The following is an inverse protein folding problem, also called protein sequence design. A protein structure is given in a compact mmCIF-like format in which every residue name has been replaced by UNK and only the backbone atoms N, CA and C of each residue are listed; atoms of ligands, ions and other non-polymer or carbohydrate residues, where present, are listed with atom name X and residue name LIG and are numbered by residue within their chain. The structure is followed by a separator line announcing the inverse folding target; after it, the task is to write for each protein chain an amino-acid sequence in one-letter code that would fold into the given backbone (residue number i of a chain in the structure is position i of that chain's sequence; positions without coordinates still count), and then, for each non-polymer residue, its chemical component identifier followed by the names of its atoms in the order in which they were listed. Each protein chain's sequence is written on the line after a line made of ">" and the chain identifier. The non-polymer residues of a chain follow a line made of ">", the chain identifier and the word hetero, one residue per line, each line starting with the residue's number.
data_IF_958960146889
#
_entry.id   IF_958960146889
#
_cell.length_a   1.000
_cell.length_b   1.000
_cell.length_c   1.000
_cell.angle_alpha   90.00
_cell.angle_beta   90.00
_cell.angle_gamma   90.00
#
_symmetry.space_group_name_H-M   'P 1'
#
loop_
_entity.id
_entity.type
_entity.pdbx_description
1 polymer ?
#
# COMPACT_ATOMS: atom_id res chain seq x y z
N UNK A 1 -65.91 39.50 -49.55
CA UNK A 1 -65.67 40.25 -48.59
C UNK A 1 -63.97 40.07 -47.93
N UNK A 2 -62.74 41.06 -48.28
CA UNK A 2 -61.96 40.92 -48.80
C UNK A 2 -61.27 40.19 -47.52
N UNK A 3 -60.03 39.33 -47.60
CA UNK A 3 -59.57 38.71 -46.75
C UNK A 3 -57.91 39.28 -46.43
N UNK A 4 -58.28 40.16 -45.91
CA UNK A 4 -56.35 40.62 -45.66
C UNK A 4 -55.97 39.70 -44.44
N UNK A 5 -55.16 39.01 -44.85
CA UNK A 5 -53.98 38.72 -43.79
C UNK A 5 -52.42 39.18 -43.56
N UNK A 6 -52.51 40.05 -42.25
CA UNK A 6 -51.40 41.23 -41.95
C UNK A 6 -50.14 40.04 -41.44
N UNK A 7 -49.24 40.46 -42.31
CA UNK A 7 -48.30 39.14 -42.09
C UNK A 7 -47.30 40.47 -41.53
N UNK A 8 -47.05 40.34 -40.22
CA UNK A 8 -46.54 41.01 -38.97
C UNK A 8 -44.95 40.34 -39.40
N UNK A 9 -44.48 41.34 -39.65
CA UNK A 9 -42.97 41.51 -39.74
C UNK A 9 -41.85 40.86 -38.47
N UNK A 10 -41.56 39.37 -38.39
CA UNK A 10 -41.11 38.79 -37.60
C UNK A 10 -39.26 38.83 -38.56
N UNK A 11 -38.59 40.17 -38.29
CA UNK A 11 -36.97 40.40 -38.34
C UNK A 11 -36.62 39.38 -37.62
N UNK A 12 -35.92 38.45 -37.68
CA UNK A 12 -35.06 37.85 -37.06
C UNK A 12 -33.82 38.63 -37.49
N UNK A 13 -32.89 39.15 -36.27
CA UNK A 13 -31.88 39.43 -36.23
C UNK A 13 -30.95 38.42 -36.28
N UNK A 14 -30.37 38.06 -37.76
CA UNK A 14 -29.54 36.93 -36.81
C UNK A 14 -28.03 37.59 -36.93
N UNK A 15 -27.89 37.33 -35.82
CA UNK A 15 -26.69 38.23 -34.93
C UNK A 15 -25.55 37.22 -35.21
N UNK A 16 -25.03 37.53 -36.19
CA UNK A 16 -23.39 36.62 -36.62
C UNK A 16 -22.84 36.84 -34.86
N UNK A 17 -22.76 36.30 -34.65
CA UNK A 17 -22.15 35.72 -33.24
C UNK A 17 -20.44 35.54 -33.49
N UNK A 18 -19.72 36.22 -33.66
CA UNK A 18 -18.57 36.50 -33.64
C UNK A 18 -17.82 35.58 -32.67
N UNK A 19 -17.00 34.76 -33.24
CA UNK A 19 -16.50 33.29 -32.38
C UNK A 19 -15.40 33.61 -30.78
N UNK A 20 -15.29 35.27 -31.30
CA UNK A 20 -14.61 35.69 -30.05
C UNK A 20 -15.49 35.51 -28.87
N UNK A 21 -16.69 36.01 -29.01
CA UNK A 21 -17.73 35.99 -28.51
C UNK A 21 -17.78 34.51 -27.23
N UNK A 22 -18.28 33.70 -28.31
CA UNK A 22 -18.34 32.23 -27.80
C UNK A 22 -17.08 31.62 -26.62
N UNK A 23 -15.84 32.35 -27.43
CA UNK A 23 -14.45 31.88 -26.78
C UNK A 23 -14.39 32.72 -25.22
N UNK A 24 -14.96 33.91 -25.18
CA UNK A 24 -15.13 34.47 -23.93
C UNK A 24 -16.28 33.88 -23.01
N UNK A 25 -17.30 33.67 -23.44
CA UNK A 25 -18.33 32.89 -22.64
C UNK A 25 -17.55 31.25 -22.31
N UNK A 26 -16.82 30.41 -23.23
CA UNK A 26 -16.32 29.36 -22.68
C UNK A 26 -15.41 29.12 -21.85
N UNK A 27 -14.50 30.57 -22.04
CA UNK A 27 -13.75 30.76 -21.11
C UNK A 27 -14.24 30.68 -19.34
N UNK A 28 -15.53 31.98 -19.63
CA UNK A 28 -16.04 32.52 -18.77
C UNK A 28 -16.47 31.18 -17.78
N UNK A 29 -17.33 30.06 -18.76
CA UNK A 29 -18.00 29.19 -18.03
C UNK A 29 -17.11 27.65 -17.65
N UNK A 30 -15.65 27.71 -17.89
CA UNK A 30 -14.38 27.22 -17.68
C UNK A 30 -14.49 27.75 -16.45
N UNK A 31 -14.25 28.83 -16.33
CA UNK A 31 -13.55 29.69 -14.92
C UNK A 31 -14.62 29.73 -13.79
N UNK A 32 -15.88 29.25 -14.02
CA UNK A 32 -17.26 29.37 -12.55
C UNK A 32 -17.20 27.74 -12.79
N UNK A 33 -16.94 27.29 -13.95
CA UNK A 33 -16.94 25.19 -12.88
C UNK A 33 -15.67 25.11 -12.03
N UNK A 34 -14.72 25.73 -12.74
CA UNK A 34 -13.36 25.83 -11.44
C UNK A 34 -13.67 26.48 -10.25
N UNK A 35 -14.22 27.99 -10.56
CA UNK A 35 -14.78 28.59 -9.23
C UNK A 35 -15.76 27.61 -8.39
N UNK A 36 -16.84 27.20 -9.10
CA UNK A 36 -17.65 25.90 -8.02
C UNK A 36 -16.58 24.85 -7.79
N UNK A 37 -16.10 24.53 -8.65
CA UNK A 37 -15.35 23.32 -7.98
C UNK A 37 -14.31 23.65 -6.68
N UNK A 38 -14.10 24.93 -6.84
CA UNK A 38 -12.85 25.30 -5.71
C UNK A 38 -13.66 25.85 -4.56
N UNK A 39 -14.85 26.15 -4.81
CA UNK A 39 -15.70 26.85 -3.50
C UNK A 39 -16.35 25.92 -2.35
N UNK A 40 -16.69 23.91 -3.24
CA UNK A 40 -17.00 23.54 -2.51
C UNK A 40 -15.92 23.02 -1.61
N UNK A 41 -14.80 23.03 -1.96
CA UNK A 41 -13.53 22.55 -1.16
C UNK A 41 -13.07 23.14 -0.17
N UNK A 42 -13.02 24.63 -0.52
CA UNK A 42 -11.96 25.87 0.62
C UNK A 42 -12.84 26.33 1.45
N UNK A 43 -13.61 25.92 2.05
CA UNK A 43 -14.40 26.49 2.98
C UNK A 43 -13.60 25.46 4.05
N UNK A 44 -12.34 26.29 4.82
CA UNK A 44 -12.10 26.35 6.03
C UNK A 44 -12.73 25.89 7.18
N UNK A 45 -12.88 24.35 7.75
CA UNK A 45 -14.08 23.99 8.11
C UNK A 45 -13.31 23.11 9.55
N UNK A 46 -13.21 24.47 10.92
CA UNK A 46 -11.97 23.99 11.50
C UNK A 46 -12.72 22.59 12.23
N UNK A 47 -14.05 22.43 12.08
CA UNK A 47 -14.96 20.92 13.18
C UNK A 47 -13.93 19.86 11.77
N UNK A 48 -14.08 20.17 10.84
CA UNK A 48 -13.14 18.85 10.00
C UNK A 48 -11.87 18.71 10.21
N UNK A 49 -11.24 19.79 10.49
CA UNK A 49 -9.57 20.02 10.86
C UNK A 49 -9.14 19.28 12.33
N UNK A 50 -10.42 19.50 13.29
CA UNK A 50 -10.48 18.79 14.22
C UNK A 50 -10.50 17.28 14.69
N UNK A 51 -12.00 17.17 13.88
CA UNK A 51 -11.79 15.77 13.27
C UNK A 51 -10.68 14.91 13.04
N UNK A 52 -10.03 15.93 12.09
CA UNK A 52 -8.68 14.58 11.38
C UNK A 52 -7.60 14.85 12.61
N UNK A 53 -7.24 15.68 13.18
CA UNK A 53 -5.93 15.71 14.32
C UNK A 53 -6.89 14.82 14.90
N UNK A 54 -8.18 14.42 15.76
CA UNK A 54 -8.55 13.62 16.69
C UNK A 54 -8.44 11.99 15.55
N UNK A 55 -8.84 11.97 14.72
CA UNK A 55 -8.91 10.86 14.15
C UNK A 55 -6.88 10.18 14.07
N UNK A 56 -6.03 10.84 13.68
CA UNK A 56 -4.76 10.96 13.18
C UNK A 56 -4.29 10.38 14.88
N UNK A 57 -4.56 11.13 15.98
CA UNK A 57 -4.27 11.15 17.53
C UNK A 57 -4.60 10.10 18.02
N UNK A 58 -5.84 9.08 17.60
CA UNK A 58 -6.48 7.78 17.80
C UNK A 58 -5.84 6.75 17.01
N UNK A 59 -4.68 7.23 16.28
CA UNK A 59 -4.01 6.44 14.80
C UNK A 59 -5.46 6.16 14.02
N UNK A 60 -6.36 6.23 13.89
CA UNK A 60 -7.05 6.06 12.91
C UNK A 60 -7.19 6.78 11.42
N UNK A 61 -7.89 5.30 10.49
CA UNK A 61 -7.37 6.15 9.19
C UNK A 61 -8.10 7.42 8.33
N UNK A 62 -7.54 8.06 7.88
CA UNK A 62 -8.51 8.68 7.51
C UNK A 62 -8.81 8.80 6.11
N UNK A 63 -10.18 9.40 5.88
CA UNK A 63 -11.16 9.09 4.62
C UNK A 63 -10.32 9.81 3.41
N UNK A 64 -10.39 9.50 2.10
CA UNK A 64 -10.13 10.33 1.40
C UNK A 64 -10.10 11.81 0.92
N UNK A 65 -11.95 12.32 1.57
CA UNK A 65 -12.01 13.36 1.76
C UNK A 65 -11.26 14.38 2.63
N UNK A 66 -10.69 13.88 3.82
CA UNK A 66 -10.28 14.21 5.16
C UNK A 66 -8.94 14.44 4.75
N UNK A 67 -8.09 13.05 3.66
CA UNK A 67 -6.73 13.32 3.18
C UNK A 67 -6.64 14.40 2.39
N UNK A 68 -7.63 14.36 1.47
CA UNK A 68 -7.35 15.77 0.22
C UNK A 68 -7.55 17.20 1.17
N UNK A 69 -8.48 17.27 2.41
CA UNK A 69 -8.86 18.27 2.86
C UNK A 69 -7.38 18.39 3.58
N UNK A 70 -6.66 17.40 4.32
CA UNK A 70 -5.06 17.40 5.36
C UNK A 70 -4.12 18.14 4.16
N UNK A 71 -4.12 17.79 2.91
CA UNK A 71 -3.05 17.96 1.97
C UNK A 71 -2.87 19.72 1.59
N UNK A 72 -4.06 20.12 1.58
CA UNK A 72 -4.35 21.57 1.25
C UNK A 72 -4.35 22.40 2.40
N UNK A 73 -4.48 21.95 3.52
CA UNK A 73 -4.30 23.33 4.82
C UNK A 73 -3.70 22.72 5.29
N UNK A 74 -3.15 21.42 5.35
CA UNK A 74 -1.74 21.37 6.24
C UNK A 74 -1.08 20.10 6.46
N UNK A 75 0.24 20.72 5.40
CA UNK A 75 0.80 19.74 4.30
C UNK A 75 2.30 18.74 5.21
N UNK A 76 2.82 19.80 6.40
CA UNK A 76 3.54 18.79 7.28
C UNK A 76 2.85 18.04 7.70
N UNK A 77 1.64 18.43 8.97
CA UNK A 77 0.48 16.94 9.24
C UNK A 77 0.37 16.41 8.35
N UNK A 78 0.08 16.00 7.54
CA UNK A 78 0.24 15.34 5.89
C UNK A 78 1.20 13.92 5.58
N UNK A 79 2.59 14.95 6.15
CA UNK A 79 3.11 14.53 5.90
C UNK A 79 3.63 13.21 6.80
N UNK A 80 3.22 13.78 8.50
CA UNK A 80 3.38 12.99 9.35
C UNK A 80 2.20 11.68 9.35
N UNK A 81 1.12 12.13 9.20
CA UNK A 81 -0.16 11.13 8.61
C UNK A 81 0.39 10.20 8.09
N UNK A 82 1.10 10.49 6.58
CA UNK A 82 1.48 9.52 5.56
C UNK A 82 2.86 8.72 6.25
N UNK A 83 3.43 8.97 7.33
CA UNK A 83 4.82 8.43 8.10
C UNK A 83 3.96 7.50 8.97
N UNK A 84 2.89 7.73 10.01
CA UNK A 84 2.26 6.51 10.73
C UNK A 84 1.66 5.99 9.63
N UNK A 85 1.18 5.86 8.62
CA UNK A 85 0.56 4.94 7.98
C UNK A 85 1.32 4.41 7.22
N UNK A 86 2.65 4.61 6.79
CA UNK A 86 3.70 3.87 6.40
C UNK A 86 3.78 2.43 7.54
N UNK A 87 4.18 3.36 8.92
CA UNK A 87 4.76 2.08 9.72
C UNK A 87 3.95 1.12 9.69
N UNK A 88 2.32 1.77 10.52
CA UNK A 88 1.53 0.77 10.30
C UNK A 88 1.15 -0.40 9.30
N UNK A 89 1.36 0.16 8.03
CA UNK A 89 1.08 -1.09 6.97
C UNK A 89 2.07 -1.88 7.01
N UNK A 90 3.33 -1.45 7.02
CA UNK A 90 4.79 -1.77 7.26
C UNK A 90 4.85 -3.05 8.15
N UNK A 91 4.20 -2.96 9.50
CA UNK A 91 3.66 -3.66 10.69
C UNK A 91 2.34 -4.68 9.83
N UNK A 92 1.74 -4.42 9.66
CA UNK A 92 0.48 -5.10 8.92
C UNK A 92 1.03 -6.68 8.02
N UNK A 93 2.41 -6.00 7.10
CA UNK A 93 2.64 -6.70 6.40
C UNK A 93 3.50 -7.89 6.99
N UNK A 94 4.12 -7.36 8.04
CA UNK A 94 5.33 -8.13 8.86
C UNK A 94 4.34 -9.56 9.84
N UNK A 95 3.12 -8.92 9.98
CA UNK A 95 2.83 -9.99 10.91
C UNK A 95 2.11 -10.77 10.09
N UNK A 96 1.83 -10.47 8.57
CA UNK A 96 1.02 -11.89 8.29
C UNK A 96 2.20 -12.54 7.38
N UNK A 97 3.31 -12.08 7.74
CA UNK A 97 4.42 -13.04 7.69
C UNK A 97 5.21 -14.46 8.78
N UNK A 98 4.72 -13.70 10.05
CA UNK A 98 4.98 -14.18 11.33
C UNK A 98 4.49 -16.04 10.86
N UNK A 99 5.06 -16.51 11.41
CA UNK A 99 4.90 -18.34 11.42
C UNK A 99 4.41 -18.91 12.92
N UNK A 100 4.51 -18.31 14.28
CA UNK A 100 4.04 -18.69 15.30
C UNK A 100 3.90 -16.98 16.32
N UNK A 101 2.87 -17.46 17.14
CA UNK A 101 2.43 -16.43 18.50
C UNK A 101 3.90 -15.74 18.94
N UNK A 102 4.78 -16.46 19.32
CA UNK A 102 5.96 -15.76 19.64
C UNK A 102 6.80 -14.97 18.33
N UNK A 103 6.94 -15.12 17.22
CA UNK A 103 7.33 -14.40 16.51
C UNK A 103 6.13 -13.14 15.97
N UNK A 104 5.30 -13.30 16.29
CA UNK A 104 4.30 -11.99 16.18
C UNK A 104 4.78 -11.11 17.12
N UNK A 105 4.84 -11.65 18.51
CA UNK A 105 5.04 -10.84 19.73
C UNK A 105 6.49 -9.88 19.65
N UNK A 106 7.58 -10.71 18.93
CA UNK A 106 8.70 -9.65 18.64
C UNK A 106 8.79 -9.20 17.79
N UNK A 107 8.34 -9.47 16.40
CA UNK A 107 7.94 -8.06 15.81
C UNK A 107 7.17 -6.93 16.08
N UNK A 108 6.12 -7.22 16.81
CA UNK A 108 5.51 -5.99 17.71
C UNK A 108 6.24 -5.32 18.53
N UNK A 109 7.30 -6.57 19.52
CA UNK A 109 8.09 -5.61 19.99
C UNK A 109 9.29 -5.02 19.87
N UNK A 110 10.22 -4.91 18.83
CA UNK A 110 10.74 -4.43 17.63
C UNK A 110 9.67 -3.15 16.93
N UNK A 111 8.76 -3.19 16.60
CA UNK A 111 8.07 -2.05 16.10
C UNK A 111 7.89 -1.21 16.93
N UNK A 112 7.50 -1.26 18.19
CA UNK A 112 7.59 -0.35 19.18
C UNK A 112 8.97 0.05 19.61
N UNK A 113 10.01 0.09 19.48
CA UNK A 113 11.20 -0.07 19.99
C UNK A 113 11.65 0.63 19.51
N UNK A 114 11.43 0.74 17.95
CA UNK A 114 12.07 1.53 16.67
C UNK A 114 11.72 2.63 17.16
N UNK A 115 10.60 3.11 17.79
CA UNK A 115 9.86 4.48 17.71
C UNK A 115 10.82 5.22 19.17
N UNK A 116 11.58 6.26 18.72
CA UNK A 116 11.97 7.33 19.32
C UNK A 116 11.27 7.98 20.65
N UNK A 117 11.63 7.89 21.98
CA UNK A 117 10.61 8.30 22.60
C UNK A 117 11.33 10.33 22.88
N UNK A 118 11.49 10.41 21.63
CA UNK A 118 11.91 11.92 21.20
C UNK A 118 10.72 12.60 20.18
N UNK A 119 10.19 11.39 19.31
CA UNK A 119 9.46 11.86 18.78
C UNK A 119 7.60 12.27 19.43
N UNK A 120 7.63 13.68 18.64
CA UNK A 120 6.28 14.53 18.92
C UNK A 120 4.87 13.28 18.51
N UNK A 121 4.70 12.67 17.47
CA UNK A 121 4.07 12.25 16.78
C UNK A 121 3.86 10.32 17.81
N UNK A 122 4.74 9.96 18.67
CA UNK A 122 4.99 8.77 19.53
C UNK A 122 3.78 8.31 19.39
N UNK A 123 3.02 8.95 20.21
CA UNK A 123 1.64 8.72 20.97
C UNK A 123 0.45 7.82 19.58
N UNK A 124 0.69 8.67 18.44
CA UNK A 124 -0.22 8.78 17.26
C UNK A 124 0.16 7.36 16.28
N UNK A 125 1.39 7.38 16.40
CA UNK A 125 2.47 6.26 15.88
C UNK A 125 1.58 4.95 16.38
N UNK A 126 2.07 4.97 18.07
CA UNK A 126 1.34 3.53 18.79
C UNK A 126 -0.06 3.39 18.65
N UNK A 127 -0.31 4.19 18.72
CA UNK A 127 -1.98 4.20 18.47
C UNK A 127 -2.67 3.48 17.35
N UNK A 128 -1.67 4.15 16.23
CA UNK A 128 -1.98 3.35 14.78
C UNK A 128 -1.47 2.20 14.82
N UNK A 129 -0.49 1.63 15.52
CA UNK A 129 0.38 0.25 15.70
C UNK A 129 -0.59 -0.59 15.88
N UNK A 130 -1.18 0.06 17.54
CA UNK A 130 -2.02 -1.07 18.15
C UNK A 130 -3.09 -1.24 17.32
N UNK A 131 -3.80 -0.02 16.35
CA UNK A 131 -5.58 -0.52 15.43
C UNK A 131 -4.61 -2.16 15.16
N UNK A 132 -3.49 -2.25 14.54
CA UNK A 132 -3.08 -3.24 13.41
C UNK A 132 -2.78 -4.63 14.19
N UNK A 133 -2.12 -4.29 15.24
CA UNK A 133 -2.01 -5.67 16.19
C UNK A 133 -3.15 -6.35 16.37
N UNK A 134 -4.03 -5.31 16.77
CA UNK A 134 -5.64 -5.35 16.86
C UNK A 134 -6.69 -6.30 16.57
N UNK A 135 -6.17 -6.19 15.36
CA UNK A 135 -7.07 -6.26 13.83
C UNK A 135 -6.61 -7.58 13.59
N UNK A 136 -5.33 -8.18 13.43
CA UNK A 136 -4.39 -8.73 13.34
C UNK A 136 -4.30 -9.84 14.41
N UNK A 137 -4.86 -9.53 15.92
CA UNK A 137 -4.98 -10.49 16.38
C UNK A 137 -6.38 -11.15 16.32
N UNK A 138 -7.54 -11.01 15.91
CA UNK A 138 -8.59 -11.06 15.89
C UNK A 138 -8.91 -12.26 14.81
N UNK A 139 -8.14 -12.03 13.58
CA UNK A 139 -7.68 -12.91 12.43
C UNK A 139 -7.89 -14.67 12.36
N UNK A 140 -8.54 -15.08 11.89
CA UNK A 140 -8.39 -17.03 12.40
C UNK A 140 -6.89 -17.10 11.60
N UNK A 141 -6.04 -16.50 11.11
CA UNK A 141 -4.63 -16.72 10.61
C UNK A 141 -3.65 -16.45 11.86
N UNK A 142 -4.31 -15.42 13.00
CA UNK A 142 -3.70 -15.29 14.20
C UNK A 142 -3.90 -16.56 14.90
N UNK A 143 -5.03 -17.01 14.99
CA UNK A 143 -5.77 -17.69 16.23
C UNK A 143 -4.92 -19.71 15.57
N UNK A 144 -4.52 -19.25 14.47
CA UNK A 144 -4.34 -21.08 13.35
C UNK A 144 -2.60 -20.74 13.97
N UNK A 145 -2.11 -19.96 14.15
CA UNK A 145 -0.69 -19.63 14.27
C UNK A 145 -0.30 -20.75 15.65
N UNK A 146 0.54 -21.75 15.65
CA UNK A 146 1.76 -22.48 16.57
C UNK A 146 2.07 -21.13 18.07
N UNK A 147 2.22 -21.44 19.07
CA UNK A 147 2.81 -20.93 20.31
C UNK A 147 4.19 -20.90 19.97
N UNK A 148 5.09 -21.32 19.54
CA UNK A 148 6.54 -21.21 19.55
C UNK A 148 6.83 -22.15 17.59
N UNK A 149 8.38 -21.17 17.94
CA UNK A 149 8.75 -21.97 16.25
C UNK A 149 8.46 -24.04 16.45
N UNK A 150 9.45 -23.98 17.75
CA UNK A 150 9.56 -25.67 17.82
C UNK A 150 8.51 -26.11 17.26
N UNK A 151 7.48 -26.21 17.81
CA UNK A 151 6.11 -26.82 17.39
C UNK A 151 5.68 -26.71 15.81
N UNK A 152 6.68 -26.23 15.11
CA UNK A 152 6.35 -26.06 13.60
C UNK A 152 7.50 -27.14 13.44
N UNK A 153 8.90 -27.21 13.50
CA UNK A 153 9.63 -28.52 13.71
C UNK A 153 9.51 -29.07 13.98
N UNK A 154 9.02 -30.06 15.04
CA UNK A 154 7.97 -31.28 15.56
C UNK A 154 7.30 -31.31 14.56
N UNK A 155 6.30 -30.77 14.80
CA UNK A 155 4.79 -31.19 13.45
C UNK A 155 5.83 -31.62 12.08
N UNK A 156 6.81 -31.10 11.49
CA UNK A 156 7.34 -31.03 10.21
C UNK A 156 7.85 -32.81 10.38
N UNK A 157 8.91 -32.79 11.35
CA UNK A 157 9.47 -34.01 11.57
C UNK A 157 8.83 -35.05 11.60
N UNK A 158 7.21 -35.16 12.80
CA UNK A 158 6.71 -36.26 12.81
C UNK A 158 6.02 -36.63 11.37
N UNK A 159 5.72 -35.96 10.47
CA UNK A 159 4.89 -36.20 9.48
C UNK A 159 6.20 -36.74 8.25
N UNK A 160 7.31 -36.26 8.20
CA UNK A 160 8.16 -36.98 7.42
C UNK A 160 8.43 -38.94 7.58
N UNK A 161 8.89 -38.77 8.95
CA UNK A 161 8.43 -39.96 9.59
C UNK A 161 7.28 -40.63 9.53
N UNK A 162 6.56 -40.21 8.70
CA UNK A 162 5.31 -41.38 8.58
C UNK A 162 5.46 -41.82 6.86
N UNK A 163 5.76 -40.82 6.18
CA UNK A 163 5.91 -41.21 4.84
C UNK A 163 7.26 -41.89 4.27
N UNK A 164 8.01 -42.33 5.45
CA UNK A 164 8.93 -43.43 5.36
C UNK A 164 8.57 -44.43 5.64
N UNK A 165 7.77 -45.53 5.04
CA UNK A 165 6.98 -47.30 5.28
C UNK A 165 7.55 -47.25 4.20
N UNK A 166 8.91 -47.82 3.32
CA UNK A 166 9.16 -48.98 2.19
C UNK A 166 10.96 -49.49 2.94
N UNK A 167 10.51 -50.32 3.59
CA UNK A 167 11.89 -50.75 4.03
C UNK A 167 12.24 -51.92 2.88
N UNK A 168 13.50 -51.92 2.90
CA UNK A 168 14.21 -53.17 2.09
C UNK A 168 15.48 -53.05 2.12
N UNK A 169 16.34 -53.17 2.91
CA UNK A 169 17.33 -54.35 2.80
C UNK A 169 18.71 -53.91 1.76
N UNK A 170 19.58 -53.84 2.38
CA UNK A 170 21.47 -53.95 1.89
C UNK A 170 21.16 -54.69 0.53
N UNK A 171 21.90 -54.08 -0.25
CA UNK A 171 23.38 -54.51 -1.26
C UNK A 171 23.84 -53.43 -1.96
N UNK A 172 25.16 -53.81 -1.66
CA UNK A 172 26.45 -52.85 -2.44
C UNK A 172 26.41 -53.03 -3.63
N UNK A 173 25.90 -52.13 -4.30
CA UNK A 173 26.24 -51.93 -5.66
C UNK A 173 27.21 -50.34 -6.33
N UNK A 174 28.08 -50.33 -6.61
CA UNK A 174 28.44 -49.15 -7.23
C UNK A 174 28.16 -48.96 -8.57
N UNK A 175 27.53 -48.06 -8.64
CA UNK A 175 27.33 -47.17 -10.18
C UNK A 175 27.56 -45.47 -9.66
N UNK A 176 27.98 -44.90 -10.25
CA UNK A 176 28.61 -44.09 -11.31
C UNK A 176 28.55 -42.16 -10.56
N UNK A 177 29.86 -41.83 -10.67
CA UNK A 177 29.95 -40.25 -10.22
C UNK A 177 29.14 -39.64 -11.08
N UNK A 178 28.46 -38.92 -10.69
CA UNK A 178 28.14 -37.42 -11.57
C UNK A 178 26.68 -37.08 -9.99
N UNK A 179 28.08 -36.50 -8.70
CA UNK A 179 27.32 -35.43 -7.54
C UNK A 179 27.04 -34.12 -8.19
N UNK A 180 26.13 -33.73 -8.57
CA UNK A 180 25.59 -32.54 -8.71
C UNK A 180 25.55 -31.83 -7.72
N UNK A 181 26.62 -31.08 -6.83
CA UNK A 181 26.48 -30.90 -5.37
C UNK A 181 25.82 -29.34 -6.00
N UNK A 182 24.18 -28.92 -5.18
CA UNK A 182 23.44 -28.24 -5.59
C UNK A 182 24.13 -26.93 -4.82
N UNK A 183 24.48 -27.10 -3.41
CA UNK A 183 25.80 -26.05 -3.14
C UNK A 183 26.89 -25.21 -3.86
N UNK A 184 27.41 -26.34 -4.88
CA UNK A 184 28.20 -25.51 -5.57
C UNK A 184 28.10 -24.26 -6.26
N UNK A 185 26.71 -24.41 -6.77
CA UNK A 185 26.23 -23.47 -7.82
C UNK A 185 26.03 -22.28 -7.36
N UNK A 186 26.70 -21.14 -7.86
CA UNK A 186 26.62 -19.72 -7.80
C UNK A 186 26.52 -18.74 -8.65
N UNK A 187 25.18 -18.07 -9.09
CA UNK A 187 24.79 -17.41 -10.74
C UNK A 187 25.77 -16.52 -11.00
N UNK A 188 27.23 -16.28 -10.18
CA UNK A 188 28.19 -15.53 -10.96
C UNK A 188 29.62 -16.57 -11.33
N UNK A 189 29.21 -18.08 -11.41
CA UNK A 189 30.15 -18.59 -12.20
C UNK A 189 29.83 -19.27 -13.75
N UNK A 190 28.69 -19.02 -13.78
CA UNK A 190 28.13 -18.86 -15.56
C UNK A 190 28.63 -17.77 -15.93
N UNK A 191 28.84 -16.36 -15.47
CA UNK A 191 29.19 -15.52 -15.74
C UNK A 191 31.19 -15.47 -16.38
N UNK A 192 31.48 -16.18 -15.35
CA UNK A 192 32.96 -16.50 -15.35
C UNK A 192 33.48 -17.45 -16.35
N UNK A 193 33.00 -18.56 -16.50
CA UNK A 193 32.77 -19.78 -17.58
C UNK A 193 32.57 -18.97 -19.14
N UNK A 194 31.87 -18.12 -19.04
CA UNK A 194 31.71 -17.64 -20.19
C UNK A 194 32.24 -16.41 -20.65
N UNK A 195 33.63 -15.81 -19.95
CA UNK A 195 34.64 -15.38 -20.54
C UNK A 195 35.28 -15.90 -21.34
N UNK A 196 35.12 -15.50 -22.80
CA UNK A 196 36.49 -16.22 -23.60
C UNK A 196 37.85 -16.01 -23.02
N UNK A 197 38.44 -17.14 -22.68
CA UNK A 197 39.81 -17.11 -22.47
C UNK A 197 40.66 -16.78 -23.87
N UNK A 198 41.30 -15.18 -23.17
CA UNK A 198 42.03 -14.95 -24.39
C UNK A 198 43.80 -15.31 -24.53
N UNK A 199 43.48 -16.70 -25.30
CA UNK A 199 44.99 -16.86 -25.92
C UNK A 199 46.16 -15.80 -26.25
N UNK A 200 46.87 -15.46 -25.40
CA UNK A 200 47.83 -14.25 -25.64
C UNK A 200 48.64 -15.54 -26.52
N UNK A 201 49.02 -15.36 -27.64
CA UNK A 201 50.38 -15.78 -28.57
C UNK A 201 51.09 -14.94 -28.09
N UNK A 202 52.18 -15.54 -28.06
CA UNK A 202 53.73 -14.78 -27.69
C UNK A 202 54.14 -14.13 -29.41
#
# INVERSE_FOLDING_TARGET
>A
MQISFDLGNMSFQNNSIDGQTVSAHLTNVVRKLQEEASDSNSKEDPKLMEKIQAKIKSGKRLTKKEESYLKEHNPELYLQYLRIRRMAENLEHQLKTAQSKEEVNDIIFFAYNSISDKDEYKTAIIAALDEVVREFKKTDAYASLPNNNDEIEEARKTNRNKGEGLEDEDENASIGEDDFDVMAWSPLQEVIDSMPTLDLQS
#
